data_IF_478410118726
#
_entry.id   IF_478410118726
#
_cell.length_a   1.000
_cell.length_b   1.000
_cell.length_c   1.000
_cell.angle_alpha   90.00
_cell.angle_beta   90.00
_cell.angle_gamma   90.00
#
_symmetry.space_group_name_H-M   'P 1'
#
loop_
_entity.id
_entity.type
_entity.pdbx_description
1 polymer ?
#
# COMPACT_ATOMS: atom_id res chain seq x y z
N UNK A 1 -49.11 -30.27 10.39
CA UNK A 1 -47.66 -30.14 11.04
C UNK A 1 -46.86 -31.11 9.35
N UNK A 2 -46.10 -29.97 8.99
CA UNK A 2 -45.14 -29.89 8.04
C UNK A 2 -44.85 -29.08 7.42
N UNK A 3 -43.19 -28.06 7.88
CA UNK A 3 -42.99 -27.06 7.48
C UNK A 3 -42.24 -27.17 6.05
N UNK A 4 -42.77 -25.85 5.14
CA UNK A 4 -41.51 -26.31 4.08
C UNK A 4 -40.08 -25.95 3.91
N UNK A 5 -39.58 -26.60 3.09
CA UNK A 5 -38.22 -26.32 3.01
C UNK A 5 -37.64 -25.08 1.95
N UNK A 6 -36.80 -24.02 2.98
CA UNK A 6 -36.44 -23.00 1.82
C UNK A 6 -35.63 -23.47 1.17
N UNK A 7 -35.57 -23.47 -0.26
CA UNK A 7 -34.31 -23.47 -0.97
C UNK A 7 -33.41 -22.15 -0.65
N UNK A 8 -32.38 -22.29 -0.33
CA UNK A 8 -31.25 -21.35 0.12
C UNK A 8 -30.13 -21.24 -1.41
N UNK A 9 -30.88 -20.74 -2.26
CA UNK A 9 -29.74 -20.28 -3.21
C UNK A 9 -28.25 -19.98 -3.85
N UNK A 10 -27.95 -21.09 -3.44
CA UNK A 10 -26.20 -21.70 -3.14
C UNK A 10 -25.84 -20.05 -4.68
N UNK A 11 -25.13 -19.21 -4.38
CA UNK A 11 -24.71 -18.55 -5.67
C UNK A 11 -23.30 -19.33 -5.76
N UNK A 12 -23.44 -19.65 -7.11
CA UNK A 12 -22.33 -20.99 -7.07
C UNK A 12 -21.23 -19.60 -7.49
N UNK A 13 -20.04 -19.49 -6.86
CA UNK A 13 -19.02 -18.81 -6.80
C UNK A 13 -17.91 -19.09 -8.04
N UNK A 14 -18.51 -18.43 -9.25
CA UNK A 14 -17.09 -18.49 -10.46
C UNK A 14 -15.69 -18.48 -10.15
N UNK A 15 -15.13 -19.09 -10.87
CA UNK A 15 -13.99 -19.04 -10.99
C UNK A 15 -13.47 -17.66 -11.65
N UNK A 16 -12.32 -17.02 -11.16
CA UNK A 16 -12.03 -15.79 -11.39
C UNK A 16 -11.15 -15.72 -13.15
N UNK A 17 -11.88 -14.49 -14.16
CA UNK A 17 -10.91 -14.82 -14.94
C UNK A 17 -9.27 -14.31 -14.83
N UNK A 18 -8.64 -14.82 -16.18
CA UNK A 18 -7.21 -14.45 -16.28
C UNK A 18 -8.02 -12.90 -16.60
N UNK A 19 -6.50 -11.84 -16.72
CA UNK A 19 -6.41 -10.63 -17.18
C UNK A 19 -7.41 -10.62 -19.05
N UNK A 20 -6.47 -11.79 -19.55
CA UNK A 20 -6.98 -11.30 -20.74
C UNK A 20 -8.25 -12.28 -21.35
N UNK A 21 -9.31 -13.07 -20.17
CA UNK A 21 -10.32 -13.23 -20.44
C UNK A 21 -10.94 -12.24 -20.15
N UNK A 22 -11.15 -11.16 -19.19
CA UNK A 22 -11.64 -9.83 -18.73
C UNK A 22 -11.55 -8.88 -19.40
N UNK A 23 -10.18 -8.58 -20.03
CA UNK A 23 -10.00 -8.30 -21.48
C UNK A 23 -11.43 -8.30 -22.94
N UNK A 24 -11.27 -9.82 -23.05
CA UNK A 24 -12.18 -10.14 -23.67
C UNK A 24 -13.56 -9.74 -23.13
N UNK A 25 -14.11 -9.82 -22.25
CA UNK A 25 -15.47 -9.54 -21.65
C UNK A 25 -15.79 -8.19 -21.57
N UNK A 26 -15.10 -7.42 -21.41
CA UNK A 26 -15.24 -5.91 -21.23
C UNK A 26 -14.15 -5.42 -22.41
N UNK A 27 -14.34 -5.32 -23.60
CA UNK A 27 -13.32 -5.34 -24.81
C UNK A 27 -13.24 -3.63 -25.10
N UNK A 28 -13.63 -2.54 -24.21
CA UNK A 28 -13.88 -1.00 -23.55
C UNK A 28 -13.10 -0.44 -22.74
N UNK A 29 -12.53 -1.74 -21.76
CA UNK A 29 -12.12 -1.94 -20.58
C UNK A 29 -10.54 -1.86 -20.49
N UNK A 30 -9.50 -1.11 -21.21
CA UNK A 30 -8.08 -1.61 -21.37
C UNK A 30 -7.07 -1.71 -19.93
N UNK A 31 -7.64 -3.05 -19.44
CA UNK A 31 -6.30 -3.51 -18.19
C UNK A 31 -4.77 -2.98 -18.47
N UNK A 32 -4.76 -2.35 -19.61
CA UNK A 32 -3.52 -2.34 -20.14
C UNK A 32 -2.78 -0.53 -20.40
N UNK A 33 -3.64 0.24 -19.37
CA UNK A 33 -3.42 1.34 -19.85
C UNK A 33 -2.64 1.98 -18.79
N UNK A 34 -2.07 3.00 -18.67
CA UNK A 34 -1.42 3.80 -18.08
C UNK A 34 -2.08 3.84 -16.50
N UNK A 35 -1.27 2.98 -15.47
CA UNK A 35 -2.04 3.42 -14.55
C UNK A 35 -2.70 4.22 -13.75
N UNK A 36 -2.49 5.76 -14.18
CA UNK A 36 -2.75 7.16 -13.73
C UNK A 36 -4.39 7.41 -14.55
N UNK A 37 -4.93 6.42 -15.29
CA UNK A 37 -6.11 5.91 -16.37
C UNK A 37 -7.05 5.39 -15.06
N UNK A 38 -6.52 4.30 -14.66
CA UNK A 38 -7.45 3.46 -13.96
C UNK A 38 -8.10 4.00 -13.48
N UNK A 39 -8.88 3.40 -13.08
CA UNK A 39 -10.97 3.76 -12.85
C UNK A 39 -11.37 2.40 -11.81
N UNK A 40 -12.36 2.79 -11.26
CA UNK A 40 -13.32 1.93 -10.16
C UNK A 40 -13.43 0.54 -10.85
N UNK A 41 -13.36 0.68 -12.52
CA UNK A 41 -13.82 -0.87 -12.70
C UNK A 41 -12.91 -1.20 -13.12
N UNK A 42 -11.24 -0.91 -12.76
CA UNK A 42 -10.17 -1.96 -13.25
C UNK A 42 -9.86 -2.61 -11.52
N UNK A 43 -10.51 -1.44 -10.70
CA UNK A 43 -10.47 -2.08 -9.36
C UNK A 43 -12.08 -3.49 -8.79
N UNK A 44 -12.75 -3.11 -9.42
CA UNK A 44 -13.70 -4.19 -9.84
C UNK A 44 -13.43 -5.33 -10.43
N UNK A 45 -12.86 -5.10 -11.63
CA UNK A 45 -12.45 -6.49 -12.38
C UNK A 45 -11.81 -7.11 -11.96
N UNK A 46 -10.69 -6.86 -10.79
CA UNK A 46 -9.57 -7.48 -10.37
C UNK A 46 -9.69 -7.43 -8.82
N UNK A 47 -11.29 -7.54 -8.54
CA UNK A 47 -11.30 -7.73 -6.84
C UNK A 47 -10.76 -6.75 -5.61
N UNK A 48 -10.90 -6.05 -6.31
CA UNK A 48 -9.84 -5.20 -5.15
C UNK A 48 -10.55 -4.17 -4.66
N UNK A 49 -10.77 -4.05 -3.25
CA UNK A 49 -11.56 -3.49 -2.32
C UNK A 49 -11.10 -3.12 -1.27
N UNK A 50 -11.67 -1.45 -1.06
CA UNK A 50 -11.08 -0.42 -0.07
C UNK A 50 -11.95 -0.55 1.07
N UNK A 51 -11.41 -0.96 2.47
CA UNK A 51 -11.80 -0.96 4.03
C UNK A 51 -11.54 0.49 4.84
N UNK A 52 -12.08 0.66 5.27
CA UNK A 52 -12.34 2.05 6.05
C UNK A 52 -11.71 0.90 7.40
N UNK A 53 -10.64 1.43 8.03
CA UNK A 53 -9.64 1.13 9.62
C UNK A 53 -9.88 1.73 10.24
N UNK A 54 -10.70 3.61 9.96
CA UNK A 54 -11.00 4.31 11.06
C UNK A 54 -9.81 5.29 11.31
N UNK A 55 -10.09 6.30 12.19
CA UNK A 55 -9.15 6.45 12.91
C UNK A 55 -8.75 6.22 13.91
N UNK A 56 -7.31 6.54 14.31
CA UNK A 56 -6.28 5.83 14.48
C UNK A 56 -5.77 7.41 15.73
N UNK A 57 -6.15 7.49 17.02
CA UNK A 57 -5.76 8.43 17.46
C UNK A 57 -5.13 8.01 19.04
N UNK A 58 -4.96 6.81 19.37
CA UNK A 58 -4.30 6.61 20.41
C UNK A 58 -2.96 6.56 20.67
N UNK A 59 -2.91 7.44 22.02
CA UNK A 59 -2.57 6.87 23.22
C UNK A 59 -2.91 7.04 24.63
N UNK A 60 -2.89 6.90 25.94
CA UNK A 60 -1.46 6.55 26.48
C UNK A 60 -1.25 4.62 27.17
N UNK A 61 0.02 4.44 26.93
CA UNK A 61 -0.24 3.21 27.99
C UNK A 61 0.33 3.26 29.18
N UNK A 62 -0.22 2.35 29.92
CA UNK A 62 -0.81 1.76 31.40
C UNK A 62 0.41 2.67 32.40
N UNK A 63 0.14 3.61 33.77
CA UNK A 63 0.75 4.19 34.41
C UNK A 63 0.97 3.24 35.28
N UNK A 64 2.38 1.89 34.91
CA UNK A 64 2.69 1.05 35.79
C UNK A 64 3.77 0.33 35.14
N UNK A 65 4.25 0.07 34.05
CA UNK A 65 4.93 -1.11 33.73
C UNK A 65 5.83 -0.11 32.62
N UNK A 66 7.38 -0.27 33.61
CA UNK A 66 8.34 -0.21 33.15
C UNK A 66 9.04 -0.94 31.68
N UNK A 67 8.60 -0.61 30.61
CA UNK A 67 8.91 -0.74 29.16
C UNK A 67 10.73 -0.64 29.34
N UNK A 68 11.06 -1.76 29.45
CA UNK A 68 12.74 -1.62 29.64
C UNK A 68 13.71 -1.30 28.38
N UNK A 69 13.16 -0.84 27.41
CA UNK A 69 13.92 -0.91 25.96
C UNK A 69 13.79 0.35 25.09
N UNK A 70 13.55 1.70 25.62
CA UNK A 70 14.34 3.33 25.11
C UNK A 70 13.73 4.03 26.14
N UNK A 71 14.41 4.57 27.20
CA UNK A 71 14.31 5.70 28.07
C UNK A 71 14.47 7.07 27.00
N UNK A 72 13.40 7.63 26.29
CA UNK A 72 14.12 8.29 25.61
C UNK A 72 14.43 9.54 25.91
N UNK A 73 15.25 10.67 26.21
CA UNK A 73 15.54 11.75 26.64
C UNK A 73 14.72 12.69 26.57
N UNK A 74 14.44 13.57 27.15
CA UNK A 74 13.40 14.80 26.54
C UNK A 74 13.65 15.37 25.61
N UNK A 75 15.50 15.59 25.66
CA UNK A 75 15.47 16.21 24.48
C UNK A 75 15.18 15.57 22.83
N UNK A 76 15.18 13.97 22.71
CA UNK A 76 14.78 13.57 21.84
C UNK A 76 12.87 13.49 21.97
N UNK A 77 12.17 13.50 22.32
CA UNK A 77 10.70 13.75 22.24
C UNK A 77 10.64 15.17 21.98
N UNK A 78 11.25 16.54 22.46
CA UNK A 78 11.58 17.34 21.69
C UNK A 78 11.41 17.10 20.04
N UNK A 79 12.72 16.37 19.53
CA UNK A 79 13.15 16.66 18.32
C UNK A 79 11.87 15.79 17.53
N UNK A 80 11.53 15.02 18.15
CA UNK A 80 10.46 14.10 17.40
C UNK A 80 9.23 14.86 17.19
N UNK A 81 8.55 15.69 18.33
CA UNK A 81 7.30 16.51 18.16
C UNK A 81 7.91 17.35 16.97
N UNK A 82 9.25 18.29 17.17
CA UNK A 82 9.58 19.19 16.17
C UNK A 82 9.42 18.32 14.35
N UNK A 83 9.95 17.25 14.74
CA UNK A 83 9.87 16.30 13.29
C UNK A 83 8.22 16.40 12.96
N UNK A 84 7.76 15.53 13.92
CA UNK A 84 6.08 15.14 13.56
C UNK A 84 5.71 16.75 13.07
N UNK A 85 5.62 17.96 13.32
CA UNK A 85 5.16 19.20 13.06
C UNK A 85 5.51 19.81 11.96
N UNK A 86 7.06 19.69 11.37
CA UNK A 86 7.27 19.14 10.24
C UNK A 86 6.89 18.50 8.94
N UNK A 87 6.71 17.39 9.52
CA UNK A 87 5.70 16.29 8.57
C UNK A 87 4.50 17.00 8.25
N UNK A 88 3.77 17.32 8.94
CA UNK A 88 2.64 17.67 9.16
C UNK A 88 2.35 18.80 8.21
N UNK A 89 3.28 20.18 8.74
CA UNK A 89 2.80 21.26 7.91
C UNK A 89 3.94 21.75 6.62
N UNK A 90 4.79 20.71 6.67
CA UNK A 90 6.14 21.13 5.83
C UNK A 90 5.69 21.11 4.19
N UNK A 91 6.61 21.53 3.63
CA UNK A 91 6.81 21.08 2.31
C UNK A 91 6.99 19.78 1.95
N UNK A 92 6.68 19.46 0.39
CA UNK A 92 6.36 18.07 0.30
C UNK A 92 8.50 17.37 0.10
N UNK A 93 9.35 17.81 0.01
CA UNK A 93 10.69 17.46 0.40
C UNK A 93 11.09 17.69 1.86
N UNK A 94 10.38 18.39 2.62
CA UNK A 94 11.23 18.62 3.76
C UNK A 94 9.80 17.60 4.89
N UNK A 95 8.59 17.44 4.32
CA UNK A 95 8.16 15.77 5.06
C UNK A 95 9.05 14.59 5.15
N UNK A 96 9.52 14.52 3.85
CA UNK A 96 9.95 13.19 3.83
C UNK A 96 11.18 13.14 4.64
N UNK A 97 12.23 14.31 4.44
CA UNK A 97 13.24 14.11 5.47
C UNK A 97 12.99 13.86 6.90
N UNK A 98 11.68 14.32 7.78
CA UNK A 98 11.08 14.16 8.72
C UNK A 98 10.88 12.98 9.31
N UNK A 99 9.80 12.19 8.35
CA UNK A 99 9.40 11.00 7.96
C UNK A 99 10.67 10.16 8.33
N UNK A 100 12.06 9.76 7.51
CA UNK A 100 12.47 9.23 7.91
C UNK A 100 13.55 9.25 8.87
N UNK A 101 13.53 11.16 9.75
CA UNK A 101 14.03 10.88 11.15
C UNK A 101 12.97 10.62 11.96
N UNK A 102 11.86 10.74 11.99
CA UNK A 102 10.71 10.09 12.81
C UNK A 102 10.96 8.64 12.94
N UNK A 103 11.17 7.68 11.87
CA UNK A 103 11.28 6.56 11.59
C UNK A 103 12.60 5.70 12.37
N UNK A 104 13.49 6.53 12.50
CA UNK A 104 14.88 6.62 13.19
C UNK A 104 15.75 5.41 12.86
N UNK A 105 15.48 4.82 11.40
CA UNK A 105 16.14 3.80 10.43
C UNK A 105 16.70 4.37 9.45
N UNK A 106 17.84 3.78 9.40
CA UNK A 106 18.73 3.94 7.45
C UNK A 106 17.63 3.40 6.74
N UNK A 107 17.07 4.55 5.52
CA UNK A 107 16.48 4.07 4.65
C UNK A 107 17.14 4.39 3.15
N UNK A 108 16.74 3.83 2.58
CA UNK A 108 17.11 3.79 1.00
C UNK A 108 15.60 4.73 0.25
N UNK A 109 16.35 5.82 -0.45
CA UNK A 109 15.32 6.74 -1.29
C UNK A 109 15.45 6.21 -2.92
N UNK A 110 14.19 6.40 -3.31
CA UNK A 110 14.31 6.39 -4.53
C UNK A 110 12.74 6.91 -5.10
N UNK A 111 12.63 7.64 -6.34
CA UNK A 111 12.02 8.75 -6.42
C UNK A 111 10.75 8.14 -7.63
N UNK A 112 10.80 7.18 -7.73
CA UNK A 112 9.81 6.18 -8.65
C UNK A 112 9.86 4.40 -8.13
N UNK A 113 8.70 4.37 -8.61
CA UNK A 113 8.43 2.54 -8.45
C UNK A 113 7.73 2.22 -9.71
N UNK A 114 8.46 1.41 -10.56
CA UNK A 114 8.23 0.52 -11.63
C UNK A 114 6.80 -0.31 -11.58
N UNK A 115 5.94 0.01 -12.15
CA UNK A 115 4.60 -0.92 -12.35
C UNK A 115 4.86 -1.77 -13.85
N UNK A 116 5.04 -3.49 -13.56
CA UNK A 116 5.09 -4.21 -14.77
C UNK A 116 4.17 -5.07 -15.20
N UNK A 117 3.55 -5.14 -15.91
CA UNK A 117 2.63 -6.29 -16.81
C UNK A 117 3.50 -7.07 -17.51
N UNK A 118 2.69 -8.44 -17.53
CA UNK A 118 3.58 -9.19 -18.30
C UNK A 118 5.11 -9.22 -18.98
N UNK A 119 6.17 -8.84 -17.59
CA UNK A 119 7.33 -8.67 -17.08
C UNK A 119 7.33 -7.69 -17.94
N UNK A 120 6.71 -6.63 -18.51
CA UNK A 120 7.26 -5.68 -18.82
C UNK A 120 7.20 -4.23 -18.43
N UNK A 121 8.24 -3.21 -17.97
CA UNK A 121 7.26 -2.07 -17.82
C UNK A 121 6.70 -1.13 -17.98
N UNK A 122 5.52 -1.02 -17.62
CA UNK A 122 4.14 0.09 -18.14
C UNK A 122 4.17 1.45 -18.24
N UNK A 123 4.55 1.48 -16.92
CA UNK A 123 4.94 2.57 -16.14
C UNK A 123 6.38 3.21 -14.88
N UNK A 124 6.61 3.99 -14.81
CA UNK A 124 7.30 4.54 -13.65
C UNK A 124 6.15 5.59 -12.84
N UNK A 125 6.10 4.84 -12.00
CA UNK A 125 4.78 5.59 -10.60
C UNK A 125 5.53 6.81 -9.96
N UNK A 126 5.32 8.32 -10.38
CA UNK A 126 6.04 8.67 -9.18
C UNK A 126 5.10 9.15 -8.08
N UNK A 127 6.09 8.60 -7.33
CA UNK A 127 6.30 8.48 -5.70
C UNK A 127 7.68 8.13 -4.82
N UNK A 128 7.84 8.52 -4.00
CA UNK A 128 9.07 8.19 -3.14
C UNK A 128 8.32 6.93 -2.33
N UNK A 129 9.90 6.20 -2.72
CA UNK A 129 9.39 4.76 -1.61
C UNK A 129 10.77 4.71 -1.33
N UNK A 130 10.79 4.02 0.17
CA UNK A 130 11.99 3.82 1.28
C UNK A 130 11.35 2.02 1.40
N UNK A 131 13.26 1.96 1.30
CA UNK A 131 13.34 0.31 1.65
C UNK A 131 13.61 0.12 2.86
N UNK A 132 13.19 -0.42 3.88
CA UNK A 132 13.85 -0.71 5.29
C UNK A 132 14.93 -1.89 5.52
N UNK A 133 15.75 -0.93 5.71
CA UNK A 133 17.13 -1.85 5.77
C UNK A 133 16.79 -3.02 6.65
N UNK A 134 16.18 -4.35 6.28
CA UNK A 134 16.91 -5.11 7.49
C UNK A 134 18.01 -5.56 8.71
N UNK A 135 17.98 -4.47 9.09
CA UNK A 135 19.25 -4.34 10.35
C UNK A 135 19.58 -5.96 10.93
N UNK A 136 20.66 -6.30 10.70
CA UNK A 136 20.59 -7.80 11.75
C UNK A 136 21.00 -7.55 13.03
N UNK A 137 21.61 -6.38 13.55
CA UNK A 137 21.72 -6.02 15.24
C UNK A 137 20.33 -5.26 15.87
N UNK A 138 19.30 -5.48 15.00
CA UNK A 138 18.03 -4.84 15.25
C UNK A 138 16.95 -5.33 15.39
N UNK A 139 16.35 -6.59 15.75
CA UNK A 139 14.73 -6.98 15.56
C UNK A 139 13.94 -6.15 14.94
N UNK A 140 13.78 -6.01 13.85
CA UNK A 140 13.06 -5.35 12.66
C UNK A 140 11.77 -5.01 13.64
N UNK A 141 11.38 -3.96 14.30
CA UNK A 141 10.40 -4.10 15.18
C UNK A 141 9.09 -3.91 14.45
N UNK A 142 9.15 -3.62 12.87
CA UNK A 142 8.26 -3.14 11.68
C UNK A 142 8.16 -4.55 10.52
N UNK A 143 6.78 -5.53 10.24
CA UNK A 143 6.44 -6.10 9.27
C UNK A 143 6.88 -5.43 8.15
N UNK A 144 6.80 -4.51 7.78
CA UNK A 144 6.70 -4.00 6.52
C UNK A 144 8.34 -3.50 5.92
N UNK A 145 8.45 -4.43 4.74
CA UNK A 145 9.73 -4.16 3.81
C UNK A 145 9.99 -2.64 3.37
N UNK A 146 8.67 -2.84 2.68
CA UNK A 146 8.03 -1.69 1.57
C UNK A 146 7.44 -0.47 2.04
N UNK A 147 8.06 0.80 2.01
CA UNK A 147 6.96 2.03 2.06
C UNK A 147 6.62 2.67 1.21
N UNK A 148 5.94 3.45 0.56
CA UNK A 148 5.71 4.66 -0.18
C UNK A 148 5.31 5.37 0.41
N UNK A 149 5.66 6.96 0.12
CA UNK A 149 5.30 7.90 0.03
C UNK A 149 4.37 8.73 -1.53
N UNK A 150 2.98 9.45 -0.93
CA UNK A 150 2.86 10.10 -2.26
C UNK A 150 2.01 11.45 -1.50
N UNK A 151 2.26 12.47 -2.41
CA UNK A 151 2.00 13.83 -1.97
C UNK A 151 0.53 14.02 -3.12
N UNK A 152 -0.40 13.98 -2.53
CA UNK A 152 -1.80 14.42 -3.26
C UNK A 152 -1.64 15.35 -4.26
N UNK A 153 -0.89 16.32 -3.51
CA UNK A 153 -0.66 17.56 -4.87
C UNK A 153 0.07 17.22 -5.73
N UNK A 154 1.17 16.52 -5.70
CA UNK A 154 1.98 16.03 -6.86
C UNK A 154 1.00 15.03 -8.09
N UNK A 155 -0.05 14.30 -7.33
CA UNK A 155 -0.84 13.92 -7.80
C UNK A 155 -1.41 13.73 -8.86
N UNK A 156 -1.88 15.48 -8.01
CA UNK A 156 -3.22 16.23 -8.83
C UNK A 156 -2.53 16.87 -10.22
N UNK A 157 -0.99 17.58 -10.02
CA UNK A 157 -0.55 17.98 -10.90
C UNK A 157 0.28 16.83 -12.14
N UNK A 158 0.44 15.95 -11.56
CA UNK A 158 0.64 14.64 -12.83
C UNK A 158 -0.09 14.14 -13.32
N UNK A 159 -1.48 13.86 -13.12
CA UNK A 159 -2.89 13.84 -13.49
C UNK A 159 -3.54 14.95 -14.41
N UNK A 160 -2.84 16.54 -13.97
CA UNK A 160 -3.21 17.32 -15.06
C UNK A 160 -2.30 17.43 -16.54
N UNK A 161 -1.13 16.97 -15.74
CA UNK A 161 0.07 17.39 -16.70
C UNK A 161 -0.21 16.34 -17.95
N UNK A 162 -0.60 14.54 -17.71
CA UNK A 162 -1.09 13.72 -18.60
C UNK A 162 -2.68 13.56 -18.89
N UNK A 163 -3.52 14.26 -18.64
CA UNK A 163 -4.92 14.62 -19.08
C UNK A 163 -4.27 15.65 -20.21
N UNK A 164 -3.62 16.53 -19.78
CA UNK A 164 -3.88 17.46 -20.82
C UNK A 164 -2.77 17.26 -22.61
N UNK A 165 -2.11 16.00 -22.50
CA UNK A 165 -1.44 15.15 -23.30
C UNK A 165 -2.57 15.12 -23.85
N UNK A 166 -3.41 14.08 -23.59
CA UNK A 166 -4.45 13.57 -23.91
C UNK A 166 -5.89 14.00 -23.92
N UNK A 167 -6.22 15.12 -25.06
CA UNK A 167 -7.55 15.53 -25.36
C UNK A 167 -8.04 14.19 -26.62
N UNK A 168 -7.88 13.53 -26.78
CA UNK A 168 -8.37 12.33 -27.42
C UNK A 168 -9.19 11.02 -26.50
N UNK A 169 -8.86 10.86 -25.20
CA UNK A 169 -10.25 10.06 -24.40
C UNK A 169 -10.68 10.90 -23.71
N UNK A 170 -12.44 10.62 -23.60
CA UNK A 170 -13.03 11.51 -23.17
C UNK A 170 -13.35 10.89 -21.30
N UNK A 171 -12.60 10.85 -20.54
CA UNK A 171 -12.10 10.65 -19.55
C UNK A 171 -12.54 11.41 -18.62
N UNK A 172 -13.86 11.51 -18.33
CA UNK A 172 -14.61 12.66 -17.09
C UNK A 172 -14.05 11.51 -15.96
N UNK A 173 -12.80 11.87 -15.12
CA UNK A 173 -12.86 11.14 -13.69
C UNK A 173 -14.17 11.58 -13.08
N UNK A 174 -15.12 10.28 -12.93
CA UNK A 174 -16.71 10.99 -12.45
C UNK A 174 -15.74 11.51 -10.97
N UNK A 175 -16.34 12.54 -9.83
CA UNK A 175 -15.73 13.13 -8.77
C UNK A 175 -15.14 12.40 -7.99
N UNK A 176 -13.90 11.63 -8.09
CA UNK A 176 -13.38 10.78 -7.11
C UNK A 176 -12.67 12.16 -5.88
N UNK A 177 -13.25 11.34 -4.84
CA UNK A 177 -12.85 11.79 -3.61
C UNK A 177 -11.84 11.20 -3.79
N UNK A 178 -9.98 12.21 -3.88
CA UNK A 178 -8.95 11.06 -4.18
C UNK A 178 -8.10 10.97 -2.84
N UNK A 179 -9.04 10.78 -1.88
CA UNK A 179 -8.50 10.51 -0.50
C UNK A 179 -9.18 9.05 0.28
N UNK A 180 -10.94 8.50 -0.82
CA UNK A 180 -11.37 7.30 0.21
C UNK A 180 -11.06 6.15 -1.01
N UNK A 181 -11.07 6.41 -2.48
CA UNK A 181 -10.89 4.85 -2.82
C UNK A 181 -9.78 5.49 -4.28
N UNK A 182 -9.35 5.82 -4.24
CA UNK A 182 -8.15 5.81 -5.47
C UNK A 182 -7.92 4.94 -6.14
N UNK A 183 -7.59 4.74 -7.42
CA UNK A 183 -7.51 3.46 -8.12
C UNK A 183 -5.74 3.75 -8.17
N UNK A 184 -5.08 4.69 -8.03
CA UNK A 184 -3.82 5.10 -7.99
C UNK A 184 -2.88 4.54 -7.32
N UNK A 185 -3.85 4.22 -5.61
CA UNK A 185 -3.07 3.76 -4.54
C UNK A 185 -3.31 1.76 -4.58
N UNK A 186 -4.02 1.24 -5.49
CA UNK A 186 -3.96 0.21 -5.59
C UNK A 186 -2.97 -0.26 -6.15
N UNK A 187 -2.46 0.44 -7.40
CA UNK A 187 -1.55 0.00 -8.36
C UNK A 187 -0.12 0.75 -7.63
N UNK A 188 0.29 1.68 -6.95
CA UNK A 188 1.51 1.94 -6.04
C UNK A 188 1.55 0.76 -4.97
N UNK A 189 0.21 -0.07 -4.29
CA UNK A 189 0.65 -1.12 -3.45
C UNK A 189 1.30 -2.41 -4.28
N UNK A 190 0.54 -2.59 -5.49
CA UNK A 190 0.77 -3.61 -6.50
C UNK A 190 2.56 -3.37 -7.11
N UNK A 191 2.84 -2.22 -7.23
CA UNK A 191 3.80 -1.72 -7.85
C UNK A 191 5.05 -2.41 -6.83
N UNK A 192 4.76 -1.72 -5.48
CA UNK A 192 5.39 -1.99 -3.92
C UNK A 192 5.40 -4.28 -4.12
N UNK A 193 4.39 -4.22 -4.42
CA UNK A 193 4.39 -5.89 -4.14
C UNK A 193 5.11 -6.93 -4.96
N UNK A 194 4.94 -6.22 -6.14
CA UNK A 194 5.76 -6.71 -7.47
C UNK A 194 7.58 -6.28 -6.86
N UNK A 195 7.60 -5.48 -6.37
CA UNK A 195 9.33 -5.21 -6.34
C UNK A 195 9.58 -5.97 -5.27
N UNK A 196 8.76 -6.00 -4.17
CA UNK A 196 9.48 -7.02 -3.00
C UNK A 196 9.55 -8.70 -3.44
N UNK A 197 8.59 -9.18 -4.12
CA UNK A 197 8.56 -10.12 -4.88
C UNK A 197 9.68 -10.48 -5.58
N UNK A 198 10.25 -9.69 -6.48
CA UNK A 198 11.41 -9.91 -7.34
C UNK A 198 13.03 -9.21 -6.25
N UNK A 199 12.68 -8.70 -5.49
CA UNK A 199 14.11 -8.71 -4.77
C UNK A 199 14.02 -10.04 -3.88
N UNK A 200 13.04 -10.36 -3.24
CA UNK A 200 13.30 -11.64 -2.81
C UNK A 200 13.64 -12.72 -3.82
N UNK A 201 13.06 -12.89 -4.74
CA UNK A 201 14.01 -13.62 -5.87
C UNK A 201 15.15 -13.93 -6.34
N UNK A 202 15.71 -12.37 -6.29
CA UNK A 202 17.21 -12.00 -6.41
C UNK A 202 18.24 -12.73 -4.95
N UNK A 203 17.80 -12.46 -4.17
CA UNK A 203 18.32 -12.98 -2.75
C UNK A 203 18.89 -14.55 -3.09
N UNK A 204 17.34 -15.27 -3.30
CA UNK A 204 17.45 -16.48 -3.21
C UNK A 204 18.45 -16.99 -4.16
N UNK A 205 18.79 -16.52 -5.18
CA UNK A 205 20.22 -17.13 -5.85
C UNK A 205 21.35 -16.92 -5.66
N UNK A 206 21.39 -15.80 -4.85
CA UNK A 206 22.78 -15.62 -4.33
C UNK A 206 23.53 -16.26 -3.19
N UNK A 207 22.05 -16.61 -2.37
CA UNK A 207 22.66 -17.56 -1.00
C UNK A 207 22.20 -19.21 -1.47
N UNK A 208 22.73 -19.96 -2.13
CA UNK A 208 23.34 -21.01 -2.29
C UNK A 208 24.24 -21.70 -1.25
N UNK A 209 24.04 -21.60 -0.07
CA UNK A 209 24.24 -22.45 0.96
C UNK A 209 22.70 -22.77 1.68
N UNK A 210 22.37 -24.21 1.62
CA UNK A 210 21.85 -25.22 1.87
C UNK A 210 21.45 -25.12 3.74
N UNK A 211 20.87 -23.90 3.77
CA UNK A 211 20.14 -23.99 5.33
C UNK A 211 18.78 -24.08 5.31
N UNK A 212 18.25 -24.95 5.30
CA UNK A 212 16.75 -25.20 5.62
C UNK A 212 15.96 -24.41 6.56
N UNK A 213 15.59 -23.15 6.36
CA UNK A 213 15.13 -22.43 7.46
C UNK A 213 13.70 -21.61 6.82
N UNK A 214 12.41 -22.16 6.99
CA UNK A 214 11.47 -21.18 7.14
C UNK A 214 11.33 -20.49 5.44
N UNK A 215 10.06 -21.86 5.16
CA UNK A 215 8.45 -21.18 4.49
C UNK A 215 7.97 -19.60 5.06
N UNK A 216 8.88 -18.66 5.57
CA UNK A 216 8.05 -17.86 5.54
C UNK A 216 7.36 -16.71 4.00
N UNK A 217 6.53 -17.58 4.43
CA UNK A 217 5.26 -16.96 2.89
C UNK A 217 5.19 -15.58 2.58
N UNK A 218 6.46 -15.37 1.33
CA UNK A 218 6.69 -14.16 1.13
C UNK A 218 5.33 -13.05 0.89
N UNK A 219 4.17 -13.25 1.43
CA UNK A 219 3.21 -12.41 1.72
C UNK A 219 3.65 -11.02 2.85
N UNK A 220 4.48 -10.11 2.72
CA UNK A 220 5.01 -9.15 3.09
C UNK A 220 3.59 -8.10 3.08
N UNK A 221 3.41 -7.44 3.99
CA UNK A 221 2.09 -6.16 4.05
C UNK A 221 2.89 -5.09 3.24
N UNK A 222 2.25 -4.63 2.16
CA UNK A 222 2.69 -3.22 1.66
C UNK A 222 1.93 -2.21 2.05
N UNK A 223 2.74 -1.19 2.25
CA UNK A 223 2.38 -0.14 2.64
C UNK A 223 2.44 1.71 2.01
N UNK A 224 1.56 2.42 1.90
CA UNK A 224 1.70 3.52 0.93
C UNK A 224 0.85 4.26 2.18
N UNK A 225 1.75 5.60 2.31
CA UNK A 225 1.46 6.74 2.95
C UNK A 225 1.36 7.75 1.87
N UNK A 226 -0.04 8.51 2.13
CA UNK A 226 -1.20 9.57 1.89
C UNK A 226 -0.58 10.96 2.33
N UNK A 227 -0.49 11.76 1.89
CA UNK A 227 -0.66 13.12 2.39
C UNK A 227 -1.17 14.03 1.74
N UNK A 228 -1.81 14.87 2.43
CA UNK A 228 -2.62 15.65 1.89
C UNK A 228 -2.70 17.12 2.36
N UNK A 229 -1.69 17.87 1.36
CA UNK A 229 -1.19 19.32 1.86
C UNK A 229 -2.22 20.13 2.12
N UNK A 230 -3.79 20.28 1.16
CA UNK A 230 -4.68 20.78 1.87
C UNK A 230 -5.47 20.40 2.61
N UNK A 231 -5.49 19.81 3.28
CA UNK A 231 -6.58 18.68 4.40
C UNK A 231 -5.89 18.55 5.22
N UNK A 232 -4.46 18.56 5.91
CA UNK A 232 -3.61 18.50 6.72
C UNK A 232 -4.08 17.84 8.40
N UNK A 233 -5.11 17.26 8.47
CA UNK A 233 -5.24 16.91 9.97
C UNK A 233 -5.24 15.35 9.86
N UNK A 234 -5.20 14.47 8.95
CA UNK A 234 -4.50 13.30 9.05
C UNK A 234 -3.73 12.89 8.15
N UNK A 235 -2.43 11.97 8.42
CA UNK A 235 -2.08 11.16 7.90
C UNK A 235 -2.73 10.02 7.43
N UNK A 236 -2.40 9.46 6.18
CA UNK A 236 -3.57 8.82 5.12
C UNK A 236 -2.74 7.48 5.06
N UNK A 237 -2.94 6.07 5.79
CA UNK A 237 -1.89 4.67 5.38
C UNK A 237 -3.15 4.14 5.05
N UNK A 238 -2.43 3.29 3.66
CA UNK A 238 -3.08 2.27 3.01
C UNK A 238 -2.37 1.27 3.34
N UNK A 239 -2.69 -0.06 3.56
CA UNK A 239 -2.28 -1.26 3.61
C UNK A 239 -2.44 -2.37 2.63
N UNK A 240 -2.01 -3.56 2.53
CA UNK A 240 -2.62 -4.28 1.80
C UNK A 240 -1.90 -5.87 1.86
N UNK A 241 -2.13 -6.86 2.34
CA UNK A 241 -1.29 -7.97 2.15
C UNK A 241 -1.82 -8.60 0.76
N UNK A 242 -1.01 -8.62 -0.09
CA UNK A 242 -0.91 -9.03 -1.50
C UNK A 242 -0.31 -10.57 -2.02
N UNK A 243 -1.35 -11.32 -2.16
CA UNK A 243 -0.63 -12.82 -2.65
C UNK A 243 0.28 -12.36 -4.01
N UNK A 244 1.02 -14.11 -3.66
CA UNK A 244 1.34 -13.83 -4.79
C UNK A 244 0.82 -14.27 -5.97
N UNK A 245 -0.09 -15.50 -5.81
CA UNK A 245 -1.68 -15.68 -7.14
C UNK A 245 -1.90 -14.39 -7.73
N UNK A 246 -2.21 -13.55 -6.58
CA UNK A 246 -2.58 -12.11 -7.04
C UNK A 246 -2.05 -11.26 -8.21
N UNK A 247 -0.18 -11.37 -7.55
CA UNK A 247 0.37 -10.92 -8.38
C UNK A 247 0.82 -11.91 -9.72
N UNK A 248 0.54 -12.73 -10.04
CA UNK A 248 0.82 -13.44 -11.17
C UNK A 248 -0.03 -13.41 -11.98
N UNK A 249 -1.40 -12.87 -11.73
CA UNK A 249 -1.77 -12.37 -12.83
C UNK A 249 -1.43 -11.07 -13.25
N UNK A 250 -0.48 -10.32 -13.15
CA UNK A 250 0.18 -9.17 -13.78
C UNK A 250 1.60 -10.04 -14.83
N UNK A 251 2.03 -10.99 -13.83
CA UNK A 251 2.89 -11.87 -14.49
C UNK A 251 2.97 -12.31 -16.18
N UNK A 252 1.66 -13.19 -15.84
CA UNK A 252 1.00 -14.16 -16.53
C UNK A 252 -0.05 -13.88 -16.80
N UNK A 253 -0.58 -12.52 -17.60
CA UNK A 253 -2.09 -12.57 -18.04
C UNK A 253 -2.89 -13.08 -18.02
N UNK A 254 -2.54 -14.18 -19.39
CA UNK A 254 -3.25 -15.72 -19.88
C UNK A 254 -3.74 -16.59 -19.08
N UNK A 255 -2.89 -16.77 -18.08
CA UNK A 255 -3.08 -17.76 -17.19
C UNK A 255 -4.67 -17.41 -16.31
N UNK A 256 -5.54 -18.27 -16.12
CA UNK A 256 -6.68 -18.09 -14.98
C UNK A 256 -5.49 -18.21 -13.94
N UNK A 257 -5.85 -17.40 -12.65
CA UNK A 257 -5.15 -17.47 -11.13
C UNK A 257 -5.62 -18.69 -10.69
N UNK A 258 -4.51 -19.46 -10.26
CA UNK A 258 -4.74 -21.04 -10.08
C UNK A 258 -4.89 -21.42 -8.70
N UNK A 259 -5.81 -20.19 -8.28
CA UNK A 259 -5.88 -20.01 -6.57
C UNK A 259 -7.60 -20.87 -6.69
N UNK A 260 -7.51 -22.16 -5.21
CA UNK A 260 -8.74 -22.91 -5.26
C UNK A 260 -10.07 -21.64 -4.77
N UNK A 261 -11.18 -22.62 -5.45
CA UNK A 261 -12.26 -21.32 -5.46
C UNK A 261 -12.94 -20.81 -4.40
N UNK A 262 -12.23 -21.00 -2.99
CA UNK A 262 -12.93 -20.36 -1.77
C UNK A 262 -12.34 -18.97 -1.82
N UNK A 263 -11.13 -18.95 -1.65
CA UNK A 263 -10.36 -17.28 -1.69
C UNK A 263 -11.09 -16.37 -2.42
N UNK A 264 -11.73 -15.62 -1.76
CA UNK A 264 -11.65 -14.12 -2.06
C UNK A 264 -10.98 -13.28 -3.23
N UNK A 265 -11.13 -13.87 -5.07
CA UNK A 265 -9.94 -13.63 -5.53
C UNK A 265 -10.25 -12.22 -5.33
N UNK A 266 -8.78 -11.34 -5.44
CA UNK A 266 -8.67 -9.63 -4.92
C UNK A 266 -7.83 -9.48 -4.25
N UNK A 267 -7.69 -8.34 -3.67
CA UNK A 267 -7.08 -7.84 -2.70
C UNK A 267 -7.72 -6.65 -1.89
N UNK A 268 -7.41 -6.76 -0.70
CA UNK A 268 -8.35 -5.66 0.32
C UNK A 268 -7.55 -4.68 0.71
N UNK A 269 -7.76 -3.55 0.53
CA UNK A 269 -6.79 -2.27 0.37
C UNK A 269 -7.44 -1.59 2.06
N UNK A 270 -6.66 -1.93 2.97
CA UNK A 270 -7.11 -1.35 4.29
C UNK A 270 -7.14 0.12 4.31
N UNK A 271 -7.55 0.83 4.50
CA UNK A 271 -7.22 2.51 4.81
C UNK A 271 -7.22 3.13 5.97
N UNK A 272 -6.34 3.43 7.00
CA UNK A 272 -6.47 4.17 8.16
C UNK A 272 -6.28 5.45 8.26
N UNK A 273 -6.49 6.38 9.01
CA UNK A 273 -6.22 7.48 8.89
C UNK A 273 -5.28 7.98 10.53
N UNK A 274 -3.90 8.53 10.47
CA UNK A 274 -3.70 8.69 11.76
C UNK A 274 -3.48 10.48 11.99
N UNK A 275 -4.32 10.54 13.43
CA UNK A 275 -4.35 12.20 13.69
C UNK A 275 -2.37 12.85 13.68
N UNK A 276 -2.59 13.79 12.81
CA UNK A 276 -0.81 14.12 13.39
C UNK A 276 -0.73 15.46 14.65
N UNK A 277 -1.89 15.37 15.44
CA UNK A 277 -2.02 16.07 16.53
C UNK A 277 -2.56 15.24 17.63
N UNK A 278 -1.99 14.82 18.90
CA UNK A 278 -0.89 15.68 19.57
C UNK A 278 0.22 15.11 19.01
N UNK A 279 1.32 16.25 18.38
CA UNK A 279 2.82 15.60 18.12
C UNK A 279 3.70 15.01 18.63
N UNK A 280 3.26 15.31 19.62
CA UNK A 280 4.40 14.39 20.75
C UNK A 280 4.66 13.25 21.14
N UNK A 281 3.09 12.70 20.64
CA UNK A 281 2.21 11.54 20.59
C UNK A 281 2.63 10.68 19.32
N UNK A 282 2.55 11.81 18.13
CA UNK A 282 2.46 11.16 16.60
C UNK A 282 3.43 10.41 16.21
N UNK A 283 4.51 9.77 16.81
CA UNK A 283 5.79 8.87 16.41
C UNK A 283 5.06 7.71 16.85
N UNK A 284 4.71 7.73 18.21
CA UNK A 284 3.97 6.25 18.50
C UNK A 284 3.26 5.38 18.07
N UNK A 285 2.12 6.63 17.73
CA UNK A 285 0.83 6.41 16.86
C UNK A 285 0.72 5.81 15.53
N UNK A 286 2.38 6.24 14.73
CA UNK A 286 2.44 5.71 13.51
C UNK A 286 3.09 4.82 13.52
N UNK A 287 3.72 4.64 14.59
CA UNK A 287 4.65 3.23 15.02
C UNK A 287 3.93 2.01 15.23
N UNK A 288 2.68 2.18 15.98
CA UNK A 288 1.65 1.15 16.17
C UNK A 288 1.17 0.79 14.94
N UNK A 289 0.86 1.89 13.81
CA UNK A 289 0.04 1.48 12.95
C UNK A 289 0.85 1.00 11.97
N UNK A 290 2.36 1.10 11.95
CA UNK A 290 3.16 0.83 11.20
C UNK A 290 3.35 -1.24 11.63
N UNK A 291 2.76 -1.27 12.89
CA UNK A 291 3.63 -2.51 13.50
C UNK A 291 2.32 -3.79 13.23
N UNK A 292 1.13 -3.22 12.80
CA UNK A 292 -0.54 -3.57 12.75
C UNK A 292 -0.95 -4.25 14.08
N UNK A 293 -0.33 -3.71 14.84
CA UNK A 293 -1.07 -3.84 16.55
C UNK A 293 -2.20 -2.66 16.51
N UNK A 294 -3.13 -4.06 16.34
CA UNK A 294 -4.61 -3.11 16.70
C UNK A 294 -4.81 -3.97 17.95
#
# INVERSE_FOLDING_TARGET
MDPATAGVTETKRQRPLSIFQLLRAYPRERLYVHPILWTQLHLKLLGCEFADGGIFSTPPPPPGEPNNNNVRTAAERQTDTNQARFFAKGKSDCKWRSLVRLMGQEVFQKDKITFRYDSKIVANLPCKFLELKSSPRRTTLLPVSQLACLDLSHLERYRKIKKGRRRLYAFRPRDYSPLKEDPYMAVLLIALAQRALAAHQNKNRDDNVDDGGDDSNGDGTQMLLVTNPRVDKYLHVYTSNISKEFLARFEWPKLSPTGDGERKFGMVILHRRVEFEPYDTFRERFIAVLQGTT
#
